data_IF_474242869706
#
_entry.id   IF_474242869706
#
_cell.length_a   1.000
_cell.length_b   1.000
_cell.length_c   1.000
_cell.angle_alpha   90.00
_cell.angle_beta   90.00
_cell.angle_gamma   90.00
#
_symmetry.space_group_name_H-M   'P 1'
#
loop_
_entity.id
_entity.type
_entity.pdbx_description
1 polymer ?
#
# COMPACT_ATOMS: atom_id res chain seq x y z
N UNK A 1 -49.31 -26.25 -1.32
CA UNK A 1 -48.00 -25.78 -1.05
C UNK A 1 -47.35 -26.43 -1.84
N UNK A 2 -47.36 -26.25 -3.30
CA UNK A 2 -46.53 -26.59 -4.24
C UNK A 2 -45.23 -26.61 -4.03
N UNK A 3 -44.37 -27.75 -3.33
CA UNK A 3 -43.19 -27.50 -4.29
C UNK A 3 -42.49 -27.31 -5.24
N UNK A 4 -42.04 -26.33 -5.51
CA UNK A 4 -41.34 -26.47 -7.18
C UNK A 4 -40.62 -27.72 -7.13
N UNK A 5 -41.07 -28.07 -8.37
CA UNK A 5 -40.17 -29.67 -8.77
C UNK A 5 -38.89 -29.38 -9.21
N UNK A 6 -38.18 -30.40 -9.01
CA UNK A 6 -37.19 -29.93 -8.76
C UNK A 6 -36.25 -30.08 -10.84
N UNK A 7 -35.40 -29.12 -11.59
CA UNK A 7 -35.32 -28.40 -12.74
C UNK A 7 -34.85 -30.13 -13.75
N UNK A 8 -35.42 -30.08 -14.90
CA UNK A 8 -35.13 -31.02 -15.99
C UNK A 8 -33.46 -31.53 -15.95
N UNK A 9 -33.55 -32.29 -16.35
CA UNK A 9 -31.94 -32.97 -16.49
C UNK A 9 -31.70 -32.36 -17.97
N UNK A 10 -32.62 -32.48 -18.92
CA UNK A 10 -32.41 -31.52 -20.58
C UNK A 10 -33.54 -30.33 -20.25
N UNK A 11 -33.32 -30.12 -21.12
CA UNK A 11 -33.12 -28.89 -21.59
C UNK A 11 -34.22 -28.49 -22.88
N UNK A 12 -35.59 -28.37 -23.88
CA UNK A 12 -35.34 -28.09 -24.86
C UNK A 12 -35.68 -26.69 -25.27
N UNK A 13 -34.03 -26.58 -25.73
CA UNK A 13 -34.25 -25.06 -25.64
C UNK A 13 -35.02 -24.21 -26.60
N UNK A 14 -36.03 -24.61 -27.74
CA UNK A 14 -36.41 -23.91 -28.57
C UNK A 14 -37.79 -23.92 -27.70
N UNK A 15 -38.39 -24.55 -27.48
CA UNK A 15 -39.63 -24.74 -26.61
C UNK A 15 -39.27 -23.51 -25.65
N UNK A 16 -38.65 -23.42 -24.59
CA UNK A 16 -38.31 -22.75 -23.62
C UNK A 16 -38.04 -21.22 -23.94
N UNK A 17 -37.94 -21.23 -25.52
CA UNK A 17 -37.35 -19.59 -26.04
C UNK A 17 -38.68 -19.16 -26.80
N UNK A 18 -39.44 -20.20 -27.37
CA UNK A 18 -40.86 -19.60 -28.03
C UNK A 18 -42.01 -19.09 -26.92
N UNK A 19 -42.34 -20.16 -26.01
CA UNK A 19 -42.86 -19.69 -24.54
C UNK A 19 -42.35 -18.70 -23.93
N UNK A 20 -41.45 -17.96 -23.91
CA UNK A 20 -40.82 -16.64 -22.92
C UNK A 20 -40.74 -15.51 -24.42
N UNK A 21 -40.98 -15.88 -25.83
CA UNK A 21 -40.61 -14.97 -26.70
C UNK A 21 -40.65 -13.21 -26.80
N UNK A 22 -42.16 -13.05 -26.18
CA UNK A 22 -42.63 -11.95 -25.25
C UNK A 22 -41.95 -11.16 -24.37
N UNK A 23 -41.91 -11.62 -23.45
CA UNK A 23 -40.57 -11.25 -22.61
C UNK A 23 -39.19 -11.30 -23.08
N UNK A 24 -38.54 -11.90 -23.94
CA UNK A 24 -37.22 -11.60 -24.93
C UNK A 24 -37.40 -10.22 -25.59
N UNK A 25 -38.14 -9.98 -26.35
CA UNK A 25 -38.58 -8.59 -27.09
C UNK A 25 -38.22 -7.61 -25.97
N UNK A 26 -39.36 -8.03 -25.20
CA UNK A 26 -39.61 -6.06 -24.07
C UNK A 26 -38.35 -6.23 -23.24
N UNK A 27 -37.67 -7.34 -23.09
CA UNK A 27 -36.18 -6.79 -22.53
C UNK A 27 -35.21 -6.05 -23.34
N UNK A 28 -35.25 -7.05 -24.40
CA UNK A 28 -34.75 -6.05 -25.98
C UNK A 28 -35.14 -4.66 -25.98
N UNK A 29 -36.07 -4.65 -25.92
CA UNK A 29 -36.46 -3.18 -26.67
C UNK A 29 -35.78 -2.14 -25.47
N UNK A 30 -36.03 -2.81 -24.01
CA UNK A 30 -35.77 -2.06 -22.79
C UNK A 30 -34.05 -1.69 -22.56
N UNK A 31 -33.42 -2.91 -23.15
CA UNK A 31 -31.96 -3.01 -23.07
C UNK A 31 -31.34 -2.18 -24.42
N UNK A 32 -31.92 -2.61 -25.38
CA UNK A 32 -31.38 -1.90 -26.64
C UNK A 32 -31.55 -0.47 -26.73
N UNK A 33 -32.40 0.39 -26.18
CA UNK A 33 -32.71 1.70 -25.59
C UNK A 33 -31.28 2.42 -24.86
N UNK A 34 -31.14 1.42 -23.67
CA UNK A 34 -30.16 1.94 -22.85
C UNK A 34 -28.44 1.77 -23.15
N UNK A 35 -28.30 0.86 -24.24
CA UNK A 35 -26.83 0.77 -24.80
C UNK A 35 -26.11 0.85 -26.25
N UNK A 36 -27.28 1.93 -26.94
CA UNK A 36 -27.20 2.12 -28.25
C UNK A 36 -26.73 1.11 -29.19
N UNK A 37 -27.60 -0.15 -28.86
CA UNK A 37 -27.10 -1.24 -29.37
C UNK A 37 -25.53 -2.14 -29.28
N UNK A 38 -24.64 -1.36 -28.62
CA UNK A 38 -23.05 -1.76 -28.02
C UNK A 38 -23.20 -2.99 -27.41
N UNK A 39 -23.85 -4.28 -27.77
CA UNK A 39 -23.85 -5.80 -26.77
C UNK A 39 -22.24 -6.06 -26.96
N UNK A 40 -20.86 -5.77 -27.25
CA UNK A 40 -19.58 -5.98 -27.78
C UNK A 40 -19.12 -5.90 -25.85
N UNK A 41 -19.17 -6.97 -25.97
CA UNK A 41 -17.61 -7.06 -24.80
C UNK A 41 -16.22 -7.02 -24.39
N UNK A 42 -15.68 -5.67 -24.19
CA UNK A 42 -14.45 -5.01 -23.90
C UNK A 42 -13.52 -6.96 -24.05
N UNK A 43 -12.75 -6.88 -25.07
CA UNK A 43 -11.46 -7.87 -24.83
C UNK A 43 -10.84 -8.25 -23.46
N UNK A 44 -11.01 -7.22 -22.39
CA UNK A 44 -10.46 -6.92 -21.37
C UNK A 44 -10.81 -7.71 -20.29
N UNK A 45 -12.90 -7.77 -20.39
CA UNK A 45 -13.03 -9.03 -19.66
C UNK A 45 -13.54 -10.17 -20.24
N UNK A 46 -12.69 -10.55 -21.33
CA UNK A 46 -12.69 -11.87 -21.82
C UNK A 46 -12.27 -12.90 -20.66
N UNK A 47 -12.59 -14.29 -20.28
CA UNK A 47 -11.94 -15.29 -19.16
C UNK A 47 -12.14 -16.23 -20.21
N UNK A 48 -11.48 -17.24 -20.16
CA UNK A 48 -11.00 -18.92 -20.30
C UNK A 48 -12.12 -19.58 -19.74
N UNK A 49 -12.13 -20.52 -20.34
CA UNK A 49 -13.46 -21.34 -19.75
C UNK A 49 -12.42 -22.58 -18.80
N UNK A 50 -12.91 -23.01 -17.46
CA UNK A 50 -12.07 -23.79 -17.19
C UNK A 50 -12.67 -25.51 -17.61
N UNK A 51 -11.84 -26.42 -17.69
CA UNK A 51 -11.92 -27.46 -17.44
C UNK A 51 -13.20 -28.23 -16.55
N UNK A 52 -14.44 -29.22 -16.92
CA UNK A 52 -15.73 -29.31 -16.00
C UNK A 52 -14.94 -30.38 -15.47
N UNK A 53 -14.03 -31.50 -15.64
CA UNK A 53 -13.41 -32.47 -14.87
C UNK A 53 -12.63 -31.83 -13.70
N UNK A 54 -13.10 -32.47 -12.23
CA UNK A 54 -12.59 -32.12 -11.16
C UNK A 54 -11.03 -32.43 -11.32
N UNK A 55 -10.12 -31.19 -10.35
CA UNK A 55 -8.66 -32.14 -11.04
C UNK A 55 -7.98 -32.83 -10.17
N UNK A 56 -9.13 -33.51 -9.37
CA UNK A 56 -8.30 -35.03 -8.47
C UNK A 56 -8.25 -36.02 -9.71
N UNK A 57 -8.51 -36.10 -10.89
CA UNK A 57 -8.16 -37.10 -11.95
C UNK A 57 -6.65 -37.21 -12.69
N UNK A 58 -5.90 -36.05 -13.01
CA UNK A 58 -4.80 -35.90 -14.08
C UNK A 58 -3.63 -35.95 -13.18
N UNK A 59 -3.62 -36.27 -11.69
CA UNK A 59 -2.58 -37.19 -11.24
C UNK A 59 -2.34 -38.49 -11.14
N UNK A 60 -3.06 -39.41 -10.88
CA UNK A 60 -3.24 -40.91 -10.64
C UNK A 60 -2.94 -41.72 -11.78
N UNK A 61 -3.04 -40.84 -13.46
CA UNK A 61 -2.66 -41.85 -14.45
C UNK A 61 -1.08 -41.00 -14.90
N UNK A 62 -0.55 -40.56 -13.96
CA UNK A 62 0.81 -40.29 -14.35
C UNK A 62 2.15 -41.02 -13.25
N UNK A 63 1.65 -41.16 -12.18
CA UNK A 63 2.41 -41.85 -11.29
C UNK A 63 2.06 -43.60 -11.17
N UNK A 64 1.06 -44.33 -11.79
CA UNK A 64 0.94 -45.08 -11.69
C UNK A 64 1.66 -46.18 -12.93
N UNK A 65 2.22 -45.32 -14.15
CA UNK A 65 3.23 -45.68 -15.03
C UNK A 65 4.96 -46.13 -14.47
N UNK A 66 4.81 -45.58 -13.31
CA UNK A 66 6.54 -45.51 -12.69
C UNK A 66 6.31 -46.39 -11.22
N UNK A 67 6.49 -47.12 -11.19
CA UNK A 67 6.01 -48.09 -10.22
C UNK A 67 6.96 -48.04 -8.80
N UNK A 68 6.45 -47.55 -7.75
CA UNK A 68 6.47 -47.84 -6.52
C UNK A 68 5.53 -47.18 -5.54
N UNK A 69 5.04 -47.99 -4.84
CA UNK A 69 4.25 -47.69 -3.88
C UNK A 69 5.08 -47.36 -2.30
N UNK A 70 4.66 -46.41 -1.61
CA UNK A 70 5.50 -46.31 -0.54
C UNK A 70 4.11 -45.77 0.39
N UNK A 71 4.13 -46.67 1.53
CA UNK A 71 3.68 -46.83 2.65
C UNK A 71 3.58 -45.90 3.63
N UNK A 72 2.32 -45.90 4.13
CA UNK A 72 2.55 -44.98 5.70
C UNK A 72 2.54 -43.30 5.35
N UNK A 73 1.06 -42.70 5.73
CA UNK A 73 1.73 -40.93 5.95
C UNK A 73 -0.05 -40.54 5.52
N UNK A 74 -0.85 -40.73 5.75
CA UNK A 74 -2.53 -39.88 5.96
C UNK A 74 -1.79 -38.96 4.43
N UNK A 75 -2.04 -38.89 2.94
CA UNK A 75 -2.00 -37.44 2.82
C UNK A 75 -2.60 -36.75 2.75
N UNK A 76 -2.62 -35.85 3.41
CA UNK A 76 -3.62 -34.78 4.09
C UNK A 76 -3.99 -34.14 2.68
N UNK A 77 -5.20 -34.34 2.28
CA UNK A 77 -5.97 -33.98 0.51
C UNK A 77 -5.28 -32.80 0.53
N UNK A 78 -4.67 -32.57 -0.40
CA UNK A 78 -4.26 -31.81 -0.55
C UNK A 78 -4.97 -30.54 -1.10
N UNK A 79 -5.38 -28.92 0.04
CA UNK A 79 -6.10 -28.61 0.12
C UNK A 79 -6.33 -27.37 -1.52
N UNK A 80 -7.54 -27.38 -1.86
CA UNK A 80 -8.18 -26.82 -3.36
C UNK A 80 -6.73 -25.26 -3.02
N UNK A 81 -6.42 -24.91 -4.66
CA UNK A 81 -5.63 -23.74 -4.68
C UNK A 81 -6.94 -22.63 -4.12
N UNK A 82 -8.10 -22.88 -3.78
CA UNK A 82 -8.83 -21.84 -3.19
C UNK A 82 -8.65 -21.54 -1.96
N UNK A 83 -8.58 -22.50 -0.92
CA UNK A 83 -8.53 -23.08 0.04
C UNK A 83 -7.24 -22.52 0.75
N UNK A 84 -6.31 -23.10 0.42
CA UNK A 84 -4.46 -22.90 0.30
C UNK A 84 -4.51 -21.04 -0.01
N UNK A 85 -5.17 -20.41 -0.92
CA UNK A 85 -4.83 -18.91 -1.27
C UNK A 85 -5.17 -18.53 0.05
N UNK A 86 -6.58 -18.56 0.39
CA UNK A 86 -7.37 -18.18 1.80
C UNK A 86 -6.38 -17.96 3.21
N UNK A 87 -6.31 -19.31 3.02
CA UNK A 87 -5.23 -19.69 4.32
C UNK A 87 -3.65 -18.27 4.32
N UNK A 88 -3.34 -18.59 2.77
CA UNK A 88 -2.30 -17.58 3.05
C UNK A 88 -2.36 -15.95 3.13
N UNK A 89 -3.92 -15.88 2.66
CA UNK A 89 -4.52 -14.72 2.91
C UNK A 89 -4.19 -14.16 4.13
N UNK A 90 -5.14 -15.48 5.06
CA UNK A 90 -5.46 -14.68 6.80
C UNK A 90 -4.24 -14.88 6.84
N UNK A 91 -2.91 -15.66 6.50
CA UNK A 91 -1.56 -15.71 7.45
C UNK A 91 -0.82 -14.71 7.10
N UNK A 92 -1.04 -13.37 6.84
CA UNK A 92 -0.53 -12.17 6.78
C UNK A 92 -0.10 -11.71 8.17
N UNK A 93 0.91 -11.70 8.92
CA UNK A 93 0.93 -11.55 9.96
C UNK A 93 0.72 -9.63 10.44
N UNK A 94 -0.01 -9.54 11.87
CA UNK A 94 -0.65 -8.14 12.25
C UNK A 94 0.44 -7.10 12.24
N UNK A 95 1.75 -7.57 12.42
CA UNK A 95 3.15 -6.69 12.08
C UNK A 95 3.86 -7.20 11.09
N UNK A 96 4.60 -6.69 10.63
CA UNK A 96 5.68 -6.51 9.32
C UNK A 96 5.69 -7.53 8.15
N UNK A 97 6.37 -8.17 7.43
CA UNK A 97 5.55 -9.00 6.38
C UNK A 97 5.96 -9.90 6.08
N UNK A 98 5.16 -11.03 5.75
CA UNK A 98 5.56 -12.04 5.45
C UNK A 98 6.73 -12.66 4.94
N UNK A 99 7.31 -13.30 5.12
CA UNK A 99 8.92 -14.34 4.35
C UNK A 99 8.60 -15.35 3.88
N UNK A 100 8.98 -15.47 2.68
CA UNK A 100 9.20 -16.77 2.24
C UNK A 100 10.49 -17.57 2.66
N UNK A 101 10.55 -18.84 2.18
CA UNK A 101 11.32 -19.79 2.80
C UNK A 101 13.18 -19.57 2.63
N UNK A 102 13.36 -18.23 1.67
CA UNK A 102 14.54 -17.85 1.71
C UNK A 102 15.22 -16.68 1.47
N UNK A 103 14.19 -16.09 3.09
CA UNK A 103 14.20 -14.47 3.34
C UNK A 103 13.84 -13.69 2.87
N UNK A 104 13.08 -13.92 1.79
CA UNK A 104 12.63 -12.52 0.44
C UNK A 104 11.01 -12.48 1.54
N UNK A 105 10.43 -10.46 1.55
CA UNK A 105 9.65 -10.23 2.12
C UNK A 105 8.73 -10.34 1.27
N UNK A 106 6.90 -10.56 1.53
CA UNK A 106 6.00 -10.12 1.01
C UNK A 106 5.56 -9.41 1.08
N UNK A 107 4.91 -8.57 0.34
CA UNK A 107 3.29 -7.14 0.77
C UNK A 107 2.11 -8.29 0.57
N UNK A 108 1.78 -7.37 1.77
CA UNK A 108 0.39 -7.84 2.21
C UNK A 108 -0.64 -8.09 1.20
N UNK A 109 -0.26 -7.42 0.31
CA UNK A 109 -0.99 -7.84 -1.26
C UNK A 109 -0.25 -8.91 -2.28
N UNK A 110 0.49 -9.46 -1.44
CA UNK A 110 1.49 -10.49 -2.83
C UNK A 110 0.62 -11.31 -3.27
N UNK A 111 -0.35 -11.76 -2.92
CA UNK A 111 -1.47 -13.21 -3.54
C UNK A 111 -2.21 -12.05 -5.04
N UNK A 112 -2.41 -10.85 -4.64
CA UNK A 112 -3.36 -10.23 -5.26
C UNK A 112 -2.66 -10.30 -6.83
N UNK A 113 -1.23 -9.70 -6.22
CA UNK A 113 -0.26 -9.48 -7.43
C UNK A 113 0.49 -10.14 -7.90
N UNK A 114 0.59 -11.53 -7.36
CA UNK A 114 1.23 -12.82 -8.13
C UNK A 114 -0.10 -13.86 -8.57
N UNK A 115 -1.59 -13.23 -8.62
CA UNK A 115 -2.51 -14.18 -9.48
C UNK A 115 -2.27 -13.31 -10.91
N UNK A 116 -1.66 -12.07 -10.78
CA UNK A 116 -1.84 -11.11 -12.52
C UNK A 116 -0.61 -10.77 -12.59
N UNK A 117 0.05 -10.82 -11.54
CA UNK A 117 1.44 -10.21 -12.38
C UNK A 117 2.68 -11.10 -12.08
N UNK A 118 4.01 -11.48 -13.34
CA UNK A 118 4.79 -11.91 -12.68
C UNK A 118 5.42 -11.61 -12.05
N UNK A 119 6.12 -12.16 -10.89
CA UNK A 119 6.52 -11.46 -10.01
C UNK A 119 8.15 -11.66 -9.89
N UNK A 120 8.57 -10.87 -9.30
CA UNK A 120 10.33 -11.07 -9.16
C UNK A 120 10.89 -11.05 -7.54
N UNK A 121 11.95 -11.43 -7.40
CA UNK A 121 12.87 -10.79 -6.10
C UNK A 121 13.35 -9.36 -6.11
N UNK A 122 13.64 -8.40 -5.78
CA UNK A 122 13.96 -7.04 -5.87
C UNK A 122 14.29 -6.69 -4.55
N UNK A 123 15.62 -6.24 -4.25
CA UNK A 123 15.87 -5.38 -2.57
C UNK A 123 15.29 -6.19 -1.92
N UNK A 124 15.49 -7.67 -1.61
CA UNK A 124 14.69 -8.13 -0.44
C UNK A 124 13.48 -8.40 -0.14
N UNK A 125 12.89 -8.03 -1.26
CA UNK A 125 10.87 -8.32 -1.78
C UNK A 125 10.93 -9.15 -2.68
N UNK A 126 9.28 -9.66 -2.78
CA UNK A 126 9.02 -10.15 -3.97
C UNK A 126 8.10 -9.28 -4.42
N UNK A 127 8.27 -8.88 -5.59
CA UNK A 127 7.61 -7.51 -6.40
C UNK A 127 7.26 -7.98 -7.85
N UNK A 128 5.98 -7.42 -8.30
CA UNK A 128 5.31 -7.26 -9.30
C UNK A 128 5.99 -6.76 -10.15
N UNK A 129 6.20 -7.21 -11.63
CA UNK A 129 7.18 -6.64 -12.31
C UNK A 129 5.91 -6.35 -13.51
N UNK A 130 5.41 -7.51 -13.82
CA UNK A 130 4.22 -6.98 -15.44
C UNK A 130 3.54 -8.10 -15.20
N UNK A 131 2.52 -7.69 -15.88
CA UNK A 131 1.48 -8.45 -16.33
C UNK A 131 1.97 -9.72 -17.21
N UNK A 132 1.50 -10.85 -16.82
CA UNK A 132 1.62 -12.57 -17.13
C UNK A 132 1.76 -12.21 -18.82
N UNK A 133 2.69 -12.57 -19.41
CA UNK A 133 2.96 -12.99 -21.01
C UNK A 133 3.30 -11.30 -21.46
N UNK A 134 2.96 -11.51 -22.91
CA UNK A 134 3.65 -10.17 -23.08
C UNK A 134 2.80 -9.09 -22.72
N UNK A 135 1.74 -9.12 -22.26
CA UNK A 135 1.16 -7.93 -21.92
C UNK A 135 0.52 -7.11 -22.48
N UNK A 136 0.12 -6.02 -22.11
CA UNK A 136 -0.24 -4.36 -22.91
C UNK A 136 1.09 -3.65 -23.46
N UNK A 137 1.75 -3.97 -22.64
CA UNK A 137 3.30 -2.78 -23.25
C UNK A 137 3.20 -1.72 -21.83
N UNK A 138 4.12 -1.24 -22.15
CA UNK A 138 3.82 0.13 -22.01
C UNK A 138 2.42 1.37 -22.01
N UNK A 139 2.61 1.28 -23.36
CA UNK A 139 1.43 2.37 -23.84
C UNK A 139 0.38 2.39 -23.20
N UNK A 140 -0.09 0.97 -22.96
CA UNK A 140 -1.58 0.48 -22.11
C UNK A 140 -1.34 1.39 -20.97
N UNK A 141 -0.31 1.35 -19.97
CA UNK A 141 -0.29 1.86 -18.70
C UNK A 141 -0.16 3.44 -19.01
N UNK A 142 0.40 3.84 -19.77
CA UNK A 142 0.56 5.72 -20.39
C UNK A 142 -1.13 5.96 -20.66
N UNK A 143 -2.19 5.02 -21.49
CA UNK A 143 -3.13 5.72 -22.03
C UNK A 143 -4.05 5.30 -20.98
N UNK A 144 -3.85 4.81 -19.31
CA UNK A 144 -4.72 4.51 -18.77
C UNK A 144 -4.31 5.79 -17.45
N UNK A 145 -2.75 6.30 -17.45
CA UNK A 145 -3.24 7.21 -16.84
C UNK A 145 -3.50 8.57 -17.14
N UNK A 146 -3.68 8.53 -18.76
CA UNK A 146 -3.91 9.28 -19.56
C UNK A 146 -5.85 9.80 -18.75
N UNK A 147 -6.47 8.85 -19.19
CA UNK A 147 -7.83 8.12 -19.27
C UNK A 147 -8.43 7.94 -17.76
N UNK A 148 -7.96 7.59 -16.61
CA UNK A 148 -8.24 6.81 -15.85
C UNK A 148 -7.37 6.39 -14.66
N UNK A 149 -7.30 5.91 -13.59
CA UNK A 149 -6.70 5.62 -12.61
C UNK A 149 -5.72 4.65 -12.72
N UNK A 150 -4.39 4.74 -11.87
CA UNK A 150 -3.79 3.84 -11.77
C UNK A 150 -2.76 3.55 -10.64
N UNK A 151 -3.37 2.15 -9.80
CA UNK A 151 -2.80 2.63 -8.38
C UNK A 151 -1.47 1.02 -8.04
N UNK A 152 -0.52 1.73 -7.70
CA UNK A 152 0.87 1.27 -7.43
C UNK A 152 0.97 1.07 -5.71
N UNK A 153 1.66 -0.27 -5.40
CA UNK A 153 1.66 -0.25 -4.28
C UNK A 153 3.23 -0.01 -3.70
N UNK A 154 3.46 0.80 -3.26
CA UNK A 154 4.87 1.08 -2.99
C UNK A 154 5.25 1.11 -1.69
N UNK A 155 4.03 0.21 -0.82
CA UNK A 155 4.21 -0.28 0.63
C UNK A 155 6.03 -1.09 1.36
N UNK A 156 6.77 -1.38 0.19
CA UNK A 156 7.84 -1.87 0.27
C UNK A 156 9.02 -1.01 0.30
N UNK A 157 8.93 0.31 0.46
CA UNK A 157 9.19 2.07 1.03
C UNK A 157 8.96 1.81 2.70
N UNK A 158 10.45 1.67 3.62
CA UNK A 158 10.19 1.45 4.79
C UNK A 158 10.18 2.81 5.21
N UNK A 159 9.52 3.31 6.35
CA UNK A 159 8.74 4.44 7.33
C UNK A 159 9.89 3.97 8.22
N UNK A 160 10.88 5.34 8.17
CA UNK A 160 11.51 5.20 9.74
C UNK A 160 10.95 6.72 10.84
N UNK A 161 10.77 5.96 11.76
CA UNK A 161 9.89 7.10 12.56
C UNK A 161 10.87 7.72 13.39
N UNK A 162 11.36 9.05 13.64
CA UNK A 162 11.70 9.82 14.92
C UNK A 162 11.00 10.11 15.85
N UNK A 163 11.22 10.59 16.64
CA UNK A 163 10.03 10.99 17.63
C UNK A 163 10.71 11.79 18.87
N UNK A 164 10.98 13.02 19.67
CA UNK A 164 11.53 14.02 20.05
C UNK A 164 11.13 15.19 19.88
N UNK A 165 11.59 16.02 20.49
CA UNK A 165 11.57 17.60 20.54
C UNK A 165 11.62 18.11 19.06
N UNK A 166 10.96 18.66 18.62
CA UNK A 166 11.23 19.61 17.01
C UNK A 166 12.47 20.04 16.72
N UNK A 167 12.93 21.26 17.98
CA UNK A 167 14.53 21.21 17.77
C UNK A 167 15.55 20.24 17.52
N UNK A 168 15.56 19.49 18.19
CA UNK A 168 16.34 18.19 18.21
C UNK A 168 16.40 17.15 16.96
N UNK A 169 14.87 16.74 16.63
CA UNK A 169 14.84 16.61 15.16
C UNK A 169 14.90 17.29 13.74
N UNK A 170 15.00 18.50 14.07
CA UNK A 170 15.48 19.95 12.92
C UNK A 170 17.03 19.69 12.52
N UNK A 171 17.68 19.43 13.73
CA UNK A 171 19.12 19.80 13.71
C UNK A 171 19.54 18.43 13.03
N UNK A 172 19.07 17.08 13.63
CA UNK A 172 19.14 15.70 12.57
C UNK A 172 18.95 15.90 11.23
N UNK A 173 17.96 16.41 11.08
CA UNK A 173 17.41 16.62 9.90
C UNK A 173 18.93 17.29 8.99
N UNK A 174 19.10 18.98 9.78
CA UNK A 174 19.96 19.36 8.84
C UNK A 174 21.36 18.64 8.77
N UNK A 175 21.56 17.83 9.39
CA UNK A 175 22.71 16.90 9.61
C UNK A 175 22.38 15.86 8.43
N UNK A 176 21.73 15.21 8.54
CA UNK A 176 21.25 14.19 7.53
C UNK A 176 20.46 14.37 6.06
N UNK A 177 20.10 15.40 5.83
CA UNK A 177 19.51 15.95 4.81
C UNK A 177 19.80 16.82 4.38
N UNK A 178 20.07 16.76 2.65
CA UNK A 178 20.04 17.53 2.38
C UNK A 178 19.12 18.17 0.97
N UNK A 179 18.82 19.16 1.16
CA UNK A 179 17.62 19.88 0.06
C UNK A 179 17.88 19.66 -1.81
N UNK A 180 17.34 19.29 -2.44
CA UNK A 180 17.22 19.10 -4.12
C UNK A 180 18.34 20.94 -3.85
N UNK A 181 18.91 20.32 -4.99
CA UNK A 181 19.68 21.72 -5.49
C UNK A 181 18.67 22.64 -6.45
N UNK A 182 17.56 22.14 -6.52
CA UNK A 182 16.33 23.50 -7.13
C UNK A 182 15.88 24.07 -5.78
N UNK A 183 16.30 24.25 -4.89
CA UNK A 183 16.03 24.44 -3.84
C UNK A 183 15.96 26.15 -3.40
N UNK A 184 16.09 27.18 -3.94
CA UNK A 184 17.13 28.29 -4.06
C UNK A 184 15.86 29.43 -4.74
N UNK A 185 14.22 29.54 -4.25
CA UNK A 185 13.21 30.38 -5.16
C UNK A 185 12.81 30.38 -3.50
N UNK A 186 12.01 32.06 -3.92
CA UNK A 186 11.69 32.78 -2.41
C UNK A 186 10.05 31.72 -2.22
N UNK A 187 9.81 31.39 -2.93
CA UNK A 187 8.39 30.38 -2.68
C UNK A 187 8.34 29.14 -1.94
N UNK A 188 9.88 28.99 -1.41
CA UNK A 188 10.25 27.99 -0.58
C UNK A 188 9.78 27.86 0.95
N UNK A 189 9.79 29.26 1.39
CA UNK A 189 9.89 29.28 2.67
C UNK A 189 8.10 29.04 3.55
N UNK A 190 7.14 29.02 2.94
CA UNK A 190 5.87 28.60 2.36
C UNK A 190 5.66 26.85 2.20
N UNK A 191 6.54 26.62 1.90
CA UNK A 191 6.77 24.63 1.46
C UNK A 191 7.23 24.08 2.61
N UNK A 192 7.97 24.96 2.83
CA UNK A 192 8.98 24.19 4.28
C UNK A 192 7.92 24.53 5.29
N UNK A 193 7.10 25.91 5.47
CA UNK A 193 6.25 25.53 6.85
C UNK A 193 4.67 24.92 6.25
N UNK A 194 4.47 24.12 5.12
CA UNK A 194 3.50 23.26 5.02
C UNK A 194 4.34 22.23 5.07
N UNK A 195 5.53 21.73 4.95
CA UNK A 195 5.81 20.10 5.16
C UNK A 195 6.06 20.54 7.09
N UNK A 196 6.57 21.35 7.57
CA UNK A 196 6.45 21.54 8.75
C UNK A 196 5.25 20.74 9.63
N UNK A 197 4.28 21.47 8.76
CA UNK A 197 2.99 21.38 9.34
C UNK A 197 2.29 20.17 8.77
N UNK A 198 3.29 19.09 8.53
CA UNK A 198 2.77 17.87 7.79
C UNK A 198 1.59 17.53 6.69
N UNK A 199 1.40 19.08 5.95
CA UNK A 199 0.61 19.11 5.04
C UNK A 199 1.05 18.45 3.87
N UNK A 200 2.42 18.03 3.12
CA UNK A 200 2.87 17.47 2.26
C UNK A 200 4.28 16.66 2.61
N UNK A 201 3.93 15.79 1.23
CA UNK A 201 5.59 14.81 1.96
C UNK A 201 6.74 15.35 0.90
N UNK A 202 7.80 15.59 1.13
CA UNK A 202 9.27 16.55 0.53
C UNK A 202 10.11 15.36 0.15
N UNK A 203 10.76 15.49 -0.83
CA UNK A 203 12.09 14.73 -1.38
C UNK A 203 13.13 15.53 -0.66
N UNK A 204 14.23 14.66 -0.63
CA UNK A 204 15.49 14.90 0.07
C UNK A 204 16.60 13.95 -0.02
N UNK A 205 17.57 14.71 -0.72
CA UNK A 205 18.78 13.30 -0.24
C UNK A 205 19.54 12.73 0.86
N UNK A 206 19.37 11.74 1.22
CA UNK A 206 19.58 11.09 2.26
C UNK A 206 21.74 11.23 2.27
N UNK A 207 22.43 11.65 3.46
CA UNK A 207 24.00 11.73 3.68
C UNK A 207 24.41 11.14 4.75
N UNK A 208 25.53 10.85 5.12
CA UNK A 208 26.22 10.19 6.28
C UNK A 208 26.30 11.58 7.02
N UNK A 209 26.13 11.57 7.95
CA UNK A 209 26.33 12.74 9.11
C UNK A 209 28.28 12.95 9.83
N UNK A 210 29.07 13.77 9.43
CA UNK A 210 30.17 13.64 9.59
C UNK A 210 31.22 14.36 8.89
N UNK A 211 30.87 13.92 7.43
CA UNK A 211 32.07 14.30 6.80
C UNK A 211 31.77 15.13 5.34
N UNK A 212 32.75 16.42 5.20
CA UNK A 212 32.34 17.36 4.57
C UNK A 212 32.40 17.10 3.23
N UNK A 213 32.40 15.76 2.58
CA UNK A 213 32.71 15.19 1.26
C UNK A 213 31.55 14.47 1.35
N UNK A 214 30.43 14.64 2.12
CA UNK A 214 29.81 13.45 2.03
C UNK A 214 29.25 12.29 1.29
N UNK A 215 29.40 11.15 1.35
CA UNK A 215 28.76 9.75 0.51
C UNK A 215 27.28 10.38 0.66
N UNK A 216 26.92 10.56 -0.57
CA UNK A 216 25.17 10.51 -0.62
C UNK A 216 24.42 9.38 -0.93
N UNK A 217 23.56 8.52 0.46
CA UNK A 217 23.13 7.72 0.20
C UNK A 217 22.27 7.30 -0.56
N UNK A 218 21.20 8.25 -0.74
CA UNK A 218 20.30 8.15 -1.95
C UNK A 218 19.32 9.43 -2.10
N UNK A 219 18.20 9.01 -2.62
CA UNK A 219 16.82 9.51 -2.40
C UNK A 219 16.22 9.53 -1.37
N UNK A 220 15.36 10.12 -0.43
CA UNK A 220 14.38 9.82 0.66
C UNK A 220 12.62 10.36 0.39
N UNK A 221 12.13 10.57 1.06
CA UNK A 221 10.96 11.21 1.02
C UNK A 221 10.54 11.28 2.85
N UNK A 222 10.09 12.39 3.16
CA UNK A 222 9.97 12.47 4.59
C UNK A 222 8.76 13.26 4.37
N UNK A 223 7.74 13.06 5.84
CA UNK A 223 6.80 13.82 6.15
C UNK A 223 6.31 13.68 7.54
N UNK A 224 6.42 15.49 8.23
CA UNK A 224 6.00 15.48 9.46
C UNK A 224 4.56 14.92 10.56
N UNK A 225 3.96 14.09 10.75
CA UNK A 225 3.22 14.29 11.62
C UNK A 225 2.04 15.47 11.62
N UNK A 226 1.42 15.45 11.44
CA UNK A 226 0.05 16.97 11.95
C UNK A 226 -0.07 16.83 13.24
N UNK A 227 -0.15 18.33 14.07
CA UNK A 227 -0.73 18.24 14.85
C UNK A 227 -1.81 17.73 15.15
N UNK A 228 -2.42 16.61 16.11
CA UNK A 228 -3.29 16.16 16.84
C UNK A 228 -3.64 17.51 17.84
N UNK A 229 -4.95 18.06 17.73
CA UNK A 229 -5.11 19.38 18.38
C UNK A 229 -5.61 18.40 19.64
N UNK A 230 -5.97 17.71 19.76
CA UNK A 230 -6.85 17.07 20.86
C UNK A 230 -5.98 16.50 21.88
N UNK A 231 -5.01 16.04 22.33
CA UNK A 231 -3.87 15.93 23.68
C UNK A 231 -3.87 17.26 24.40
N UNK A 232 -3.71 18.57 24.34
CA UNK A 232 -3.44 19.99 25.06
C UNK A 232 -4.77 20.42 26.20
N UNK A 233 -5.92 20.10 25.41
CA UNK A 233 -7.13 20.60 25.99
C UNK A 233 -7.85 19.74 27.36
N UNK A 234 -7.23 18.46 27.93
CA UNK A 234 -7.49 17.88 28.54
C UNK A 234 -6.42 17.91 30.01
N UNK A 235 -5.30 18.51 29.38
CA UNK A 235 -4.49 19.00 31.10
C UNK A 235 -4.07 20.43 31.24
N UNK A 236 -5.57 21.47 30.78
CA UNK A 236 -4.97 22.89 30.83
C UNK A 236 -6.69 23.22 31.46
N UNK A 237 -7.64 21.97 32.41
CA UNK A 237 -8.61 22.76 33.24
C UNK A 237 -8.90 22.54 34.62
N UNK A 238 -8.03 22.20 35.30
CA UNK A 238 -7.84 22.64 36.64
C UNK A 238 -7.03 23.26 37.20
N UNK A 239 -6.80 24.80 36.65
CA UNK A 239 -6.18 25.79 37.34
C UNK A 239 -6.93 27.51 37.56
N UNK A 240 -7.90 27.69 38.26
CA UNK A 240 -8.82 28.55 38.65
C UNK A 240 -8.30 29.87 38.11
N UNK A 241 -9.51 30.94 37.13
CA UNK A 241 -9.77 31.93 37.14
C UNK A 241 -9.82 32.78 38.67
N UNK A 242 -8.71 33.73 37.60
CA UNK A 242 -8.43 35.40 38.45
C UNK A 242 -7.26 36.47 37.40
N UNK A 243 -7.98 37.45 37.00
CA UNK A 243 -7.54 38.54 36.88
C UNK A 243 -6.07 39.02 36.75
N UNK A 244 -5.56 39.36 35.78
CA UNK A 244 -5.18 41.20 35.80
C UNK A 244 -3.83 41.22 35.17
N UNK A 245 -3.36 41.85 34.12
CA UNK A 245 -2.72 42.51 33.19
C UNK A 245 -1.11 42.16 33.45
N UNK A 246 -0.19 42.16 32.18
CA UNK A 246 0.94 42.51 32.07
C UNK A 246 2.19 41.32 32.77
N UNK A 247 2.81 40.82 32.28
CA UNK A 247 4.20 40.58 31.64
C UNK A 247 4.55 39.35 30.60
N UNK A 248 5.48 40.10 29.67
CA UNK A 248 5.83 39.11 28.80
C UNK A 248 7.25 38.36 29.47
N UNK A 249 6.96 36.92 30.53
CA UNK A 249 7.75 36.39 30.96
C UNK A 249 9.15 35.34 29.64
N UNK A 250 9.49 35.58 29.16
CA UNK A 250 10.41 34.60 28.44
C UNK A 250 11.27 33.59 29.45
N UNK A 251 10.58 32.36 29.61
CA UNK A 251 10.79 31.13 30.54
C UNK A 251 10.35 29.73 30.23
N UNK A 252 11.17 29.36 29.92
CA UNK A 252 10.89 27.70 28.82
C UNK A 252 10.19 27.24 27.78
N UNK A 253 10.70 27.35 26.80
CA UNK A 253 10.47 27.09 25.25
C UNK A 253 10.62 25.07 25.67
N UNK A 254 9.59 24.46 26.18
CA UNK A 254 9.10 22.99 25.81
C UNK A 254 9.25 22.93 24.46
N UNK A 255 9.76 22.75 23.65
CA UNK A 255 10.02 22.48 22.51
C UNK A 255 9.04 21.51 22.23
N UNK A 256 7.41 21.47 21.39
CA UNK A 256 6.81 20.39 21.09
C UNK A 256 7.32 18.99 20.91
N UNK A 257 6.75 17.91 21.19
CA UNK A 257 7.08 16.69 20.78
C UNK A 257 6.94 16.64 19.14
N UNK A 258 7.55 15.76 18.46
CA UNK A 258 7.37 15.56 17.16
C UNK A 258 7.04 14.51 17.06
N UNK A 259 6.25 14.01 15.79
CA UNK A 259 6.94 12.75 14.82
C UNK A 259 7.23 13.14 13.69
N UNK A 260 8.46 12.48 12.83
CA UNK A 260 8.73 12.54 11.62
C UNK A 260 9.08 11.05 11.14
N UNK A 261 8.40 11.05 10.01
CA UNK A 261 8.69 9.94 8.83
C UNK A 261 9.25 10.03 7.79
N UNK A 262 10.40 9.09 7.56
CA UNK A 262 11.54 9.22 6.49
C UNK A 262 11.00 7.81 5.83
N UNK A 263 10.53 8.14 4.50
CA UNK A 263 10.63 6.70 3.89
C UNK A 263 11.94 6.29 3.03
N UNK A 264 12.30 4.89 3.05
CA UNK A 264 13.90 4.80 2.46
C UNK A 264 13.99 3.75 1.47
N UNK A 265 14.28 4.07 0.71
CA UNK A 265 14.31 2.50 -0.29
C UNK A 265 14.77 1.41 0.40
N UNK A 266 14.41 -0.01 0.29
CA UNK A 266 14.70 -0.84 0.62
C UNK A 266 16.51 -1.13 -0.05
N UNK A 267 16.97 -0.49 -0.64
CA UNK A 267 18.01 -1.20 -0.84
C UNK A 267 19.03 -0.29 -0.70
N UNK A 268 19.11 0.99 0.16
CA UNK A 268 19.57 1.53 1.09
C UNK A 268 19.08 1.79 2.59
N UNK A 269 18.23 0.77 3.35
CA UNK A 269 17.57 0.50 4.27
C UNK A 269 19.02 0.82 5.28
N UNK A 270 19.79 -0.46 5.43
CA UNK A 270 20.90 -0.71 6.19
C UNK A 270 21.87 0.74 6.26
N UNK A 271 22.24 1.50 4.95
CA UNK A 271 22.87 2.57 5.45
C UNK A 271 22.29 3.74 5.92
N UNK A 272 21.39 3.68 5.16
CA UNK A 272 20.52 5.23 5.11
C UNK A 272 19.92 5.22 6.94
N UNK A 273 19.27 3.69 7.53
CA UNK A 273 19.51 3.79 8.99
C UNK A 273 20.55 3.97 10.08
N UNK A 274 21.87 3.28 9.48
CA UNK A 274 22.95 3.56 9.97
C UNK A 274 23.15 5.14 10.40
N UNK A 275 23.35 5.56 8.99
CA UNK A 275 23.34 7.40 8.95
C UNK A 275 22.31 8.21 9.95
N UNK A 276 21.37 8.12 9.78
CA UNK A 276 20.39 8.23 10.20
C UNK A 276 20.69 8.06 12.39
N UNK A 277 20.93 7.49 12.95
CA UNK A 277 21.37 6.91 13.87
C UNK A 277 22.51 7.31 14.74
N UNK A 278 23.83 7.47 13.64
CA UNK A 278 24.61 7.94 13.90
C UNK A 278 24.51 9.73 14.27
N UNK A 279 23.61 10.47 13.29
CA UNK A 279 22.61 11.59 13.76
C UNK A 279 22.12 11.89 14.76
N UNK A 280 21.49 10.71 15.54
CA UNK A 280 20.54 10.56 16.53
C UNK A 280 21.95 11.11 17.62
N UNK A 281 22.89 9.91 17.96
CA UNK A 281 23.96 9.64 18.54
C UNK A 281 24.21 11.50 19.03
N UNK A 282 25.21 11.73 18.02
CA UNK A 282 25.43 13.05 17.70
C UNK A 282 24.87 14.15 18.40
N UNK A 283 23.50 14.05 18.43
CA UNK A 283 22.52 14.98 18.68
C UNK A 283 22.16 15.43 20.27
N UNK A 284 21.91 13.41 20.71
CA UNK A 284 22.00 12.94 21.88
C UNK A 284 23.26 13.38 22.77
N UNK A 285 24.58 13.46 22.42
CA UNK A 285 26.02 13.83 22.89
C UNK A 285 26.00 15.78 22.73
N UNK A 286 25.57 16.48 21.81
CA UNK A 286 25.78 17.50 21.78
C UNK A 286 24.49 18.58 22.82
N UNK A 287 23.08 17.98 22.53
CA UNK A 287 22.10 18.55 23.41
C UNK A 287 21.94 17.96 24.74
N UNK A 288 22.42 16.71 25.16
CA UNK A 288 21.85 15.89 25.95
C UNK A 288 20.50 15.32 25.92
N UNK A 289 19.57 15.49 24.93
CA UNK A 289 18.35 14.85 24.30
C UNK A 289 18.39 13.51 23.63
N UNK A 290 17.60 12.72 24.66
CA UNK A 290 17.48 11.61 23.42
C UNK A 290 16.16 11.53 22.42
N UNK A 291 16.22 11.04 21.27
CA UNK A 291 14.95 11.27 20.36
C UNK A 291 15.10 9.91 20.07
N UNK A 292 14.16 9.30 19.95
CA UNK A 292 13.61 7.90 19.40
C UNK A 292 13.60 8.03 17.90
N UNK A 293 14.39 7.08 17.56
CA UNK A 293 14.33 5.89 16.44
C UNK A 293 13.76 4.78 15.64
N UNK A 294 12.82 4.94 15.56
CA UNK A 294 12.04 3.59 15.15
C UNK A 294 11.74 2.69 13.96
N UNK A 295 11.92 1.83 13.41
CA UNK A 295 11.60 1.25 11.76
C UNK A 295 10.01 0.85 11.91
N UNK A 296 8.94 1.56 11.05
CA UNK A 296 7.86 1.11 11.44
C UNK A 296 7.26 0.02 10.04
N UNK A 297 8.37 -0.84 9.76
CA UNK A 297 8.41 -1.75 8.73
C UNK A 297 7.22 -2.94 8.60
N UNK A 298 6.33 -2.33 7.84
CA UNK A 298 5.08 -3.25 7.46
C UNK A 298 3.95 -2.78 8.64
N UNK A 299 4.46 -2.11 9.31
CA UNK A 299 2.86 -1.10 10.10
C UNK A 299 2.36 -0.43 9.00
N UNK A 300 3.08 0.47 8.65
CA UNK A 300 2.10 1.62 7.55
C UNK A 300 2.60 1.02 6.21
N UNK A 301 1.56 1.64 5.50
CA UNK A 301 1.29 0.67 3.76
C UNK A 301 1.47 2.33 3.10
N UNK A 302 2.23 2.09 1.79
CA UNK A 302 1.96 3.10 0.76
C UNK A 302 1.49 3.21 -0.17
N UNK A 303 0.27 3.65 -0.18
CA UNK A 303 -0.71 3.14 -2.20
C UNK A 303 -0.41 4.69 -2.95
N UNK A 304 0.29 4.48 -3.58
CA UNK A 304 0.51 5.78 -5.17
C UNK A 304 -0.37 5.50 -5.94
N UNK A 305 -1.53 6.08 -5.74
CA UNK A 305 -2.69 6.60 -7.25
C UNK A 305 -2.31 7.86 -7.69
N UNK A 306 -2.55 7.56 -9.12
CA UNK A 306 -2.05 8.16 -10.40
C UNK A 306 -2.77 8.51 -11.29
N UNK A 307 -3.03 9.30 -12.13
CA UNK A 307 -4.05 9.20 -13.18
C UNK A 307 -5.31 10.63 -13.18
N UNK A 308 -5.32 10.66 -14.28
CA UNK A 308 -6.31 12.00 -14.29
C UNK A 308 -7.59 12.15 -13.68
N UNK A 309 -8.02 10.52 -13.82
CA UNK A 309 -9.67 10.35 -12.41
C UNK A 309 -8.85 9.63 -11.17
N UNK A 310 -8.13 9.66 -10.69
CA UNK A 310 -7.40 9.46 -9.29
C UNK A 310 -8.45 10.02 -8.06
N UNK A 311 -8.22 11.27 -8.00
CA UNK A 311 -9.18 12.33 -7.33
C UNK A 311 -10.46 11.66 -7.20
N UNK A 312 -11.07 11.34 -8.04
CA UNK A 312 -12.27 11.47 -8.42
C UNK A 312 -12.90 9.87 -7.63
N UNK A 313 -12.10 9.06 -8.39
CA UNK A 313 -11.94 7.58 -7.32
C UNK A 313 -11.59 7.51 -6.00
N UNK A 314 -10.52 8.47 -5.40
CA UNK A 314 -10.48 8.39 -4.34
C UNK A 314 -11.25 8.77 -3.52
N UNK A 315 -12.33 10.35 -3.73
CA UNK A 315 -13.64 10.36 -3.47
C UNK A 315 -15.03 9.49 -3.70
N UNK A 316 -14.69 8.58 -4.52
CA UNK A 316 -16.00 7.59 -4.77
C UNK A 316 -15.78 6.27 -3.84
N UNK A 317 -14.33 6.07 -3.25
CA UNK A 317 -14.17 4.99 -1.86
C UNK A 317 -14.16 5.40 -0.78
N UNK A 318 -13.12 6.98 -0.51
CA UNK A 318 -13.15 6.88 1.08
C UNK A 318 -14.11 7.71 1.07
N UNK A 319 -15.03 7.43 2.40
CA UNK A 319 -16.01 7.93 2.58
C UNK A 319 -15.39 8.81 4.34
N UNK A 320 -15.72 9.85 4.64
CA UNK A 320 -15.51 10.09 6.11
C UNK A 320 -16.41 9.21 7.36
N UNK A 321 -15.75 9.01 8.55
CA UNK A 321 -16.72 8.24 9.32
C UNK A 321 -17.09 9.87 10.13
N UNK A 322 -17.94 10.05 9.99
CA UNK A 322 -18.39 11.15 11.16
C UNK A 322 -18.92 10.32 11.97
N UNK A 323 -17.77 10.19 13.23
CA UNK A 323 -17.95 9.90 14.77
C UNK A 323 -19.19 11.18 14.98
N UNK A 324 -20.36 10.24 14.79
CA UNK A 324 -21.15 10.99 16.46
C UNK A 324 -21.33 10.46 17.44
#
# INVERSE_FOLDING_TARGET
GDAVPPPPRQLEVRRFASDRVGELRSLHAAVSARVDGRFQQPRSARRRTTGHLPSKRRRASRGAAAGQAPEEGNPSARQSRRVRRRQELAGNPAEGFSVAGDGARRLRTHLWHAKRFTMARRWGFVLPIGSHGSGRGSRAVLKRLKNGTIVHDASYFIPIQLDGPEDSLLSILGMVICPSPADKAPDLKHLQDKVMQGVCIENAMLRRAGCPHSHVVGPVTYMWRPFSIGSSKLEAKEADLSNSETRFSQGSCSSSQRQLWIWIHPSMLDEGLDAIRIACDKQMQDSGVLVNCCSLEGKIARLEVMGCKAMQSLKSILHPVSNY
#
